data_IF_398606411037
#
_entry.id   IF_398606411037
#
_cell.length_a   1.000
_cell.length_b   1.000
_cell.length_c   1.000
_cell.angle_alpha   90.00
_cell.angle_beta   90.00
_cell.angle_gamma   90.00
#
_symmetry.space_group_name_H-M   'P 1'
#
loop_
_entity.id
_entity.type
_entity.pdbx_description
1 polymer ?
#
# COMPACT_ATOMS: atom_id res chain seq x y z
N UNK A 1 19.28 -5.77 2.38
CA UNK A 1 18.69 -4.91 1.75
C UNK A 1 17.78 -4.24 2.73
N UNK A 2 16.92 -4.90 3.33
CA UNK A 2 15.58 -4.37 4.02
C UNK A 2 15.89 -3.64 5.25
N UNK A 3 16.91 -3.98 6.33
CA UNK A 3 17.82 -3.21 7.01
C UNK A 3 18.82 -1.88 6.79
N UNK A 4 19.47 -1.98 5.73
CA UNK A 4 20.82 -0.83 5.65
C UNK A 4 19.54 0.57 4.92
N UNK A 5 18.57 -0.39 4.30
CA UNK A 5 17.37 0.87 3.24
C UNK A 5 16.42 1.18 4.64
N UNK A 6 15.97 0.53 5.69
CA UNK A 6 15.61 1.59 7.05
C UNK A 6 16.29 1.95 7.54
N UNK A 7 17.44 1.66 7.92
CA UNK A 7 18.80 2.00 9.03
C UNK A 7 19.11 3.68 8.33
N UNK A 8 19.67 3.83 7.16
CA UNK A 8 19.83 4.92 6.53
C UNK A 8 18.85 6.06 6.79
N UNK A 9 17.46 5.45 6.45
CA UNK A 9 16.51 6.78 6.48
C UNK A 9 16.08 7.05 7.74
N UNK A 10 16.46 6.17 8.73
CA UNK A 10 15.97 6.44 9.96
C UNK A 10 17.13 7.38 10.75
N UNK A 11 18.05 7.15 10.53
CA UNK A 11 19.45 7.74 10.59
C UNK A 11 19.21 9.41 10.87
N UNK A 12 18.47 9.48 9.22
CA UNK A 12 18.96 10.96 8.80
C UNK A 12 17.61 11.69 9.19
N UNK A 13 16.44 11.02 9.79
CA UNK A 13 15.43 11.26 10.64
C UNK A 13 15.36 11.70 12.00
N UNK A 14 16.34 10.95 12.72
CA UNK A 14 16.70 11.05 13.69
C UNK A 14 17.78 12.60 14.07
N UNK A 15 18.70 12.90 13.38
CA UNK A 15 19.44 13.57 13.15
C UNK A 15 18.46 15.42 12.69
N UNK A 16 17.69 14.62 12.26
CA UNK A 16 16.81 16.00 11.45
C UNK A 16 15.65 16.31 13.36
N UNK A 17 14.94 15.25 13.80
CA UNK A 17 14.41 15.33 15.41
C UNK A 17 14.93 16.11 16.50
N UNK A 18 16.80 15.55 16.43
CA UNK A 18 17.28 16.37 16.86
C UNK A 18 17.44 17.70 17.32
N UNK A 19 17.73 18.13 15.79
CA UNK A 19 17.98 19.96 15.39
C UNK A 19 16.76 20.04 15.95
N UNK A 20 15.27 19.88 15.46
CA UNK A 20 14.27 20.30 15.96
C UNK A 20 13.95 20.35 17.87
N UNK A 21 14.52 19.35 18.12
CA UNK A 21 14.35 19.84 19.83
C UNK A 21 15.20 20.24 20.38
N UNK A 22 15.90 20.27 19.40
CA UNK A 22 17.48 21.45 19.93
C UNK A 22 16.82 23.19 19.85
N UNK A 23 15.97 23.21 18.99
CA UNK A 23 15.39 24.44 18.60
C UNK A 23 13.97 24.76 19.37
N UNK A 24 13.36 23.93 19.28
CA UNK A 24 12.04 24.56 19.78
C UNK A 24 12.04 24.12 21.39
N UNK A 25 12.72 23.32 21.99
CA UNK A 25 13.32 22.84 23.87
C UNK A 25 11.75 21.96 23.94
N UNK A 26 11.25 21.17 23.54
CA UNK A 26 10.20 20.43 23.36
C UNK A 26 10.00 19.13 22.57
N UNK A 27 9.96 18.14 23.24
CA UNK A 27 9.71 16.49 22.24
C UNK A 27 7.96 16.81 22.10
N UNK A 28 7.12 17.77 22.42
CA UNK A 28 5.26 17.98 22.26
C UNK A 28 5.39 18.25 21.02
N UNK A 29 3.81 17.55 19.75
CA UNK A 29 4.07 17.34 18.55
C UNK A 29 3.34 18.72 17.89
N UNK A 30 2.74 18.89 19.24
CA UNK A 30 1.76 20.27 19.34
C UNK A 30 2.93 21.64 19.01
N UNK A 31 3.72 21.73 20.13
CA UNK A 31 4.40 23.26 20.01
C UNK A 31 5.68 22.73 18.80
N UNK A 32 5.83 21.68 18.63
CA UNK A 32 6.57 21.75 17.23
C UNK A 32 6.09 21.85 15.66
N UNK A 33 4.15 21.96 15.43
CA UNK A 33 3.98 22.37 14.93
C UNK A 33 3.87 23.49 14.72
N UNK A 34 3.08 24.60 16.00
CA UNK A 34 3.27 26.27 15.91
C UNK A 34 4.71 26.39 15.61
N UNK A 35 5.70 25.82 15.45
CA UNK A 35 7.07 26.24 15.91
C UNK A 35 7.44 26.85 14.15
N UNK A 36 7.58 27.85 13.48
CA UNK A 36 8.15 28.11 12.28
C UNK A 36 9.59 28.29 11.91
N UNK A 37 10.30 27.26 11.04
CA UNK A 37 11.10 27.32 10.84
C UNK A 37 11.96 28.11 9.56
N UNK A 38 13.24 28.35 9.51
CA UNK A 38 13.21 29.03 8.10
C UNK A 38 12.60 27.95 7.26
N UNK A 39 13.20 29.03 5.59
CA UNK A 39 12.57 28.31 4.14
C UNK A 39 13.64 27.33 4.20
N UNK A 40 14.87 27.69 4.28
CA UNK A 40 16.06 26.90 4.03
C UNK A 40 16.01 25.71 4.89
N UNK A 41 15.98 26.03 6.27
CA UNK A 41 16.15 24.87 6.88
C UNK A 41 14.75 24.03 7.14
N UNK A 42 13.62 24.39 6.82
CA UNK A 42 12.51 23.68 6.80
C UNK A 42 12.39 22.32 5.86
N UNK A 43 13.16 22.96 4.46
CA UNK A 43 13.32 22.02 3.16
C UNK A 43 14.18 20.80 3.56
N UNK A 44 15.24 21.74 4.57
CA UNK A 44 16.61 20.10 4.55
C UNK A 44 15.69 19.46 5.58
N UNK A 45 14.97 19.61 6.87
CA UNK A 45 14.03 18.72 8.12
C UNK A 45 12.87 18.17 6.74
N UNK A 46 12.40 18.60 6.30
CA UNK A 46 11.68 17.81 5.34
C UNK A 46 12.03 16.51 4.58
N UNK A 47 13.34 16.75 3.91
CA UNK A 47 14.16 15.96 3.09
C UNK A 47 14.67 14.95 4.18
N UNK A 48 15.05 14.89 5.47
CA UNK A 48 15.24 14.31 6.09
C UNK A 48 14.39 13.34 6.65
N UNK A 49 13.10 13.80 6.81
CA UNK A 49 11.87 13.58 7.51
C UNK A 49 11.40 12.29 5.96
N UNK A 50 11.31 12.36 4.57
CA UNK A 50 10.99 12.30 3.57
C UNK A 50 11.67 10.84 3.36
N UNK A 51 12.83 10.89 3.68
CA UNK A 51 13.88 9.78 3.21
C UNK A 51 13.50 8.98 4.22
N UNK A 52 13.38 8.76 5.26
CA UNK A 52 12.85 7.72 6.18
C UNK A 52 11.67 7.09 5.67
N UNK A 53 10.61 8.14 5.66
CA UNK A 53 9.00 7.97 4.97
C UNK A 53 8.97 7.32 3.48
N UNK A 54 9.71 8.03 2.81
CA UNK A 54 9.77 6.79 1.48
C UNK A 54 10.36 5.89 1.26
N UNK A 55 11.45 5.20 2.38
CA UNK A 55 11.53 4.07 2.32
C UNK A 55 10.78 2.42 2.53
N UNK A 56 9.85 3.43 4.00
CA UNK A 56 8.95 3.02 4.68
C UNK A 56 8.02 2.42 3.94
N UNK A 57 7.35 3.41 3.11
CA UNK A 57 6.40 3.52 1.73
C UNK A 57 6.61 2.91 0.86
N UNK A 58 7.65 2.45 0.63
CA UNK A 58 8.39 1.88 -0.35
C UNK A 58 8.32 2.77 -1.86
N UNK A 59 8.50 4.18 -1.61
CA UNK A 59 8.33 4.78 -3.04
C UNK A 59 9.57 4.89 -3.54
N UNK A 60 9.13 4.79 -5.53
CA UNK A 60 10.21 5.15 -6.23
C UNK A 60 11.30 6.08 -5.71
N UNK A 61 12.48 5.67 -5.88
CA UNK A 61 13.46 4.52 -6.24
C UNK A 61 13.57 3.43 -5.01
N UNK A 62 13.34 4.08 -3.87
CA UNK A 62 13.67 3.42 -2.51
C UNK A 62 12.72 1.89 -2.37
N UNK A 63 11.93 1.44 -3.37
CA UNK A 63 11.15 0.29 -3.08
C UNK A 63 11.60 -1.18 -3.53
N UNK A 64 12.94 -0.95 -3.70
CA UNK A 64 13.32 -2.76 -4.07
C UNK A 64 13.95 -3.42 -2.80
N UNK A 65 13.54 -3.23 -1.59
CA UNK A 65 14.20 -3.90 -1.00
C UNK A 65 12.99 -4.42 -0.55
N UNK A 66 11.40 -4.42 -1.29
CA UNK A 66 10.28 -4.69 -0.52
C UNK A 66 9.70 -6.23 -1.13
N UNK A 67 10.12 -6.05 -2.66
CA UNK A 67 10.12 -7.41 -2.86
C UNK A 67 11.02 -8.74 -2.36
N UNK A 68 12.25 -8.05 -2.43
CA UNK A 68 13.08 -9.07 -1.62
C UNK A 68 13.00 -9.67 -0.01
N UNK A 69 12.31 -8.52 0.24
CA UNK A 69 11.79 -9.06 1.75
C UNK A 69 10.54 -9.95 1.90
N UNK A 70 9.65 -9.57 1.07
CA UNK A 70 9.05 -10.68 1.03
C UNK A 70 9.11 -12.20 0.84
N UNK A 71 9.66 -11.93 -0.26
CA UNK A 71 10.07 -13.25 -0.67
C UNK A 71 10.73 -14.36 0.37
N UNK A 72 11.82 -13.74 0.69
CA UNK A 72 12.03 -14.52 2.16
C UNK A 72 11.69 -14.63 3.35
N UNK A 73 10.33 -13.85 3.72
CA UNK A 73 9.56 -13.77 5.06
C UNK A 73 8.82 -14.64 4.76
N UNK A 74 8.54 -15.66 6.06
CA UNK A 74 7.40 -16.50 6.21
C UNK A 74 6.00 -15.80 5.81
N UNK A 75 5.34 -16.35 5.78
CA UNK A 75 3.66 -16.19 5.69
C UNK A 75 3.03 -14.86 6.55
N UNK A 76 3.63 -15.11 7.80
CA UNK A 76 2.86 -14.26 8.80
C UNK A 76 4.31 -13.09 8.86
N UNK A 77 5.05 -13.10 8.37
CA UNK A 77 6.38 -11.93 8.23
C UNK A 77 5.38 -10.82 7.28
N UNK A 78 5.36 -11.42 5.70
CA UNK A 78 4.61 -10.61 4.75
C UNK A 78 2.91 -10.00 4.99
N UNK A 79 2.39 -10.96 5.91
CA UNK A 79 1.49 -10.28 6.13
C UNK A 79 1.57 -9.11 7.50
N UNK A 80 2.32 -9.22 8.69
CA UNK A 80 2.54 -8.19 9.13
C UNK A 80 2.94 -6.24 8.15
N UNK A 81 3.73 -7.55 7.45
CA UNK A 81 4.94 -6.45 6.66
C UNK A 81 3.76 -5.82 5.73
N UNK A 82 2.95 -5.99 5.13
CA UNK A 82 2.16 -5.43 4.01
C UNK A 82 0.64 -4.84 5.16
N UNK A 83 0.43 -5.38 5.68
CA UNK A 83 -0.80 -5.23 6.62
C UNK A 83 -0.59 -3.79 7.70
N UNK A 84 0.82 -3.82 8.16
CA UNK A 84 0.79 -2.43 9.12
C UNK A 84 2.36 -2.09 8.53
N UNK A 85 3.27 -2.27 8.39
CA UNK A 85 5.04 -1.75 8.81
C UNK A 85 4.99 -0.50 7.56
N UNK A 86 4.57 -1.04 6.01
CA UNK A 86 4.26 -0.36 4.86
C UNK A 86 3.53 1.56 5.77
N UNK A 87 2.12 1.26 6.13
CA UNK A 87 1.36 2.33 6.59
C UNK A 87 1.93 3.10 7.33
N UNK A 88 3.04 2.89 7.97
CA UNK A 88 3.88 3.62 9.59
C UNK A 88 4.56 4.74 8.40
N UNK A 89 4.75 4.84 7.75
CA UNK A 89 5.49 5.74 6.90
C UNK A 89 4.77 7.00 5.80
N UNK A 90 3.39 6.75 5.76
CA UNK A 90 2.44 7.24 4.91
C UNK A 90 1.60 7.71 6.46
N UNK A 91 1.33 7.04 7.71
CA UNK A 91 1.16 8.01 8.53
C UNK A 91 1.69 9.19 9.51
N UNK A 92 3.53 8.67 8.68
CA UNK A 92 4.48 10.01 9.42
C UNK A 92 4.30 10.62 8.22
N UNK A 93 4.10 10.43 7.44
CA UNK A 93 3.67 11.85 6.21
C UNK A 93 2.41 13.09 7.29
N UNK A 94 1.62 12.10 7.08
CA UNK A 94 0.56 12.49 7.45
C UNK A 94 0.11 13.28 9.06
N UNK A 95 0.69 12.51 9.98
CA UNK A 95 0.87 12.64 11.19
C UNK A 95 2.26 13.94 11.56
N UNK A 96 3.34 13.76 10.95
CA UNK A 96 4.36 14.47 11.05
C UNK A 96 5.16 15.47 10.08
N UNK A 97 5.26 15.20 9.01
CA UNK A 97 5.71 15.93 7.96
C UNK A 97 4.64 16.90 7.41
N UNK A 98 3.42 16.99 7.23
CA UNK A 98 2.56 17.81 6.67
C UNK A 98 2.17 18.89 8.13
N UNK A 99 2.11 18.43 9.07
CA UNK A 99 1.91 19.73 10.40
C UNK A 99 3.09 20.56 10.43
N UNK A 100 4.25 19.84 10.43
CA UNK A 100 5.51 20.54 10.71
C UNK A 100 6.52 21.12 9.75
N UNK A 101 5.65 20.93 8.67
CA UNK A 101 6.49 21.57 7.00
C UNK A 101 5.79 21.56 5.84
N UNK A 102 5.23 22.42 6.39
CA UNK A 102 3.95 23.11 5.50
C UNK A 102 4.34 23.56 4.36
N UNK A 103 5.53 24.51 4.26
CA UNK A 103 6.29 25.46 2.90
C UNK A 103 6.92 24.08 2.19
N UNK A 104 7.34 23.09 2.99
CA UNK A 104 8.47 22.20 2.20
C UNK A 104 7.74 21.13 1.59
N UNK A 105 6.59 21.04 2.08
CA UNK A 105 5.46 20.17 1.68
C UNK A 105 4.95 20.61 0.36
N UNK A 106 4.16 21.27 0.28
CA UNK A 106 4.34 22.68 -0.45
C UNK A 106 5.26 22.57 -2.15
N UNK A 107 6.02 23.08 -1.26
CA UNK A 107 7.54 22.68 -2.21
C UNK A 107 8.11 21.78 -3.20
N UNK A 108 7.63 20.51 -2.40
CA UNK A 108 8.72 19.14 -2.62
C UNK A 108 6.99 18.48 -3.17
N UNK A 109 6.01 19.23 -3.31
CA UNK A 109 4.45 18.40 -4.48
C UNK A 109 4.92 17.92 -5.49
N UNK A 110 5.62 18.76 -6.75
CA UNK A 110 6.12 18.16 -7.67
C UNK A 110 6.37 16.94 -7.99
N UNK A 111 7.93 16.56 -6.63
CA UNK A 111 8.61 16.24 -7.28
C UNK A 111 7.68 14.53 -6.71
N UNK A 112 7.18 14.61 -5.75
CA UNK A 112 6.46 13.91 -4.88
C UNK A 112 5.60 12.90 -5.60
N UNK A 113 4.81 13.95 -6.58
CA UNK A 113 3.68 13.29 -7.43
C UNK A 113 4.52 12.81 -8.98
N UNK A 114 5.68 13.12 -9.02
CA UNK A 114 6.64 12.60 -10.18
C UNK A 114 6.98 10.99 -9.96
N UNK A 115 7.49 10.94 -8.85
CA UNK A 115 8.16 10.00 -8.00
C UNK A 115 6.74 8.64 -7.85
N UNK A 116 5.29 9.30 -7.30
CA UNK A 116 4.35 8.57 -7.31
C UNK A 116 4.20 8.16 -8.48
N UNK A 117 3.55 8.87 -9.47
CA UNK A 117 3.41 8.27 -10.82
C UNK A 117 4.46 7.17 -11.57
N UNK A 118 5.45 7.51 -11.32
CA UNK A 118 6.39 6.75 -11.82
C UNK A 118 6.57 5.16 -11.20
N UNK A 119 6.54 5.26 -9.54
CA UNK A 119 5.73 3.83 -8.65
C UNK A 119 4.73 3.58 -9.21
N UNK A 120 3.41 4.09 -8.96
CA UNK A 120 2.53 3.32 -9.90
C UNK A 120 2.39 2.69 -11.43
N UNK A 121 3.09 3.15 -12.29
CA UNK A 121 2.94 2.56 -13.80
C UNK A 121 4.13 1.90 -13.78
N UNK A 122 5.79 2.39 -13.25
CA UNK A 122 6.42 1.14 -13.33
C UNK A 122 6.57 0.20 -12.84
N UNK A 123 5.73 0.04 -11.46
CA UNK A 123 6.06 -1.02 -10.46
C UNK A 123 4.48 -2.08 -10.84
N UNK A 124 3.54 -1.40 -11.44
CA UNK A 124 2.41 -2.23 -12.24
C UNK A 124 3.03 -3.02 -13.38
N UNK A 125 3.92 -2.29 -14.79
CA UNK A 125 4.78 -3.02 -15.52
C UNK A 125 5.46 -4.15 -14.88
N UNK A 126 6.09 -3.77 -14.32
CA UNK A 126 7.48 -4.83 -13.59
C UNK A 126 6.59 -6.08 -12.47
N UNK A 127 5.11 -5.91 -12.29
CA UNK A 127 4.27 -6.74 -11.45
C UNK A 127 3.88 -7.78 -12.79
N UNK A 128 3.22 -7.28 -13.90
CA UNK A 128 2.86 -8.00 -14.96
C UNK A 128 3.87 -8.99 -15.35
N UNK A 129 5.22 -9.25 -15.28
CA UNK A 129 6.43 -9.91 -15.60
C UNK A 129 7.40 -10.47 -14.58
N UNK A 130 6.31 -10.89 -13.56
CA UNK A 130 6.86 -11.40 -12.43
C UNK A 130 6.54 -13.19 -12.43
N UNK A 131 7.52 -13.89 -11.98
CA UNK A 131 7.02 -14.98 -12.29
C UNK A 131 6.26 -16.08 -11.01
N UNK A 132 7.10 -15.15 -9.79
CA UNK A 132 6.98 -15.60 -8.45
C UNK A 132 5.51 -14.59 -7.54
N UNK A 133 4.71 -15.26 -7.47
CA UNK A 133 3.33 -14.81 -6.85
C UNK A 133 3.24 -13.46 -5.41
N UNK A 134 4.21 -13.76 -4.86
CA UNK A 134 4.76 -12.75 -3.34
C UNK A 134 5.62 -11.87 -4.01
N UNK A 135 6.24 -12.27 -5.27
CA UNK A 135 6.97 -10.69 -5.95
C UNK A 135 5.75 -9.90 -6.70
N UNK A 136 4.98 -10.52 -7.60
CA UNK A 136 3.56 -9.36 -8.21
C UNK A 136 2.99 -8.83 -6.97
N UNK A 137 2.58 -9.74 -5.74
CA UNK A 137 1.71 -8.56 -4.63
C UNK A 137 2.37 -8.18 -4.18
N UNK A 138 3.85 -8.24 -4.14
CA UNK A 138 4.80 -7.04 -3.45
C UNK A 138 5.13 -6.03 -4.14
N UNK A 139 5.32 -5.88 -5.49
CA UNK A 139 5.23 -4.82 -6.33
C UNK A 139 3.71 -4.35 -6.88
N UNK A 140 2.47 -4.96 -7.08
CA UNK A 140 1.10 -4.44 -6.62
C UNK A 140 1.22 -3.52 -5.42
N UNK A 141 1.59 -3.64 -4.19
CA UNK A 141 1.59 -2.76 -3.35
C UNK A 141 2.44 -1.93 -3.06
N UNK A 142 3.53 -1.40 -4.15
CA UNK A 142 4.23 -0.55 -4.47
C UNK A 142 3.41 0.37 -4.92
N UNK A 143 2.82 -0.12 -5.92
CA UNK A 143 1.77 0.71 -6.60
C UNK A 143 0.57 1.41 -5.88
N UNK A 144 0.26 0.81 -5.21
CA UNK A 144 -1.30 1.00 -4.06
C UNK A 144 -0.49 2.08 -3.47
N UNK A 145 0.40 1.75 -3.06
CA UNK A 145 1.21 2.85 -1.58
C UNK A 145 1.39 4.28 -2.72
N UNK A 146 1.76 4.28 -4.54
CA UNK A 146 2.11 5.49 -4.95
C UNK A 146 0.83 6.04 -4.68
N UNK A 147 -0.39 5.83 -5.06
CA UNK A 147 -1.84 6.57 -5.06
C UNK A 147 -1.80 7.09 -3.69
N UNK A 148 -1.58 6.07 -2.30
CA UNK A 148 -1.32 7.22 -0.49
C UNK A 148 -0.24 7.95 -0.88
N UNK A 149 0.35 8.20 -1.65
CA UNK A 149 1.25 9.20 -1.52
C UNK A 149 1.19 10.40 -2.17
N UNK A 150 0.21 10.04 -3.56
CA UNK A 150 -0.35 11.11 -4.49
C UNK A 150 -1.96 11.45 -3.29
N UNK A 151 -2.16 10.89 -2.85
CA UNK A 151 -3.76 11.34 -1.96
C UNK A 151 -3.45 12.37 -0.89
N UNK A 152 -2.09 11.67 -0.12
CA UNK A 152 -1.73 12.51 0.95
C UNK A 152 -1.16 14.00 0.18
N UNK A 153 -0.38 14.41 -0.86
CA UNK A 153 0.50 15.38 -0.92
C UNK A 153 -0.63 16.31 -2.16
N UNK A 154 -1.98 15.71 -2.64
CA UNK A 154 -2.91 16.84 -3.03
C UNK A 154 -2.96 17.96 -2.06
N UNK A 155 -3.15 17.47 -0.74
CA UNK A 155 -3.69 18.66 0.16
C UNK A 155 -5.20 18.82 0.15
N UNK A 156 -5.55 18.07 -0.12
CA UNK A 156 -7.61 18.08 -0.20
C UNK A 156 -7.83 16.92 0.77
N UNK A 157 -8.91 17.74 1.33
CA UNK A 157 -9.62 16.53 2.41
C UNK A 157 -10.02 15.65 1.60
N UNK A 158 -10.84 15.17 -0.09
CA UNK A 158 -10.58 14.06 -0.27
C UNK A 158 -9.67 13.23 -0.60
N UNK A 159 -8.05 13.62 -0.72
CA UNK A 159 -6.73 13.07 -1.08
C UNK A 159 -6.53 12.15 0.11
N UNK A 160 -6.77 13.43 1.23
CA UNK A 160 -6.38 12.75 2.68
C UNK A 160 -7.03 11.64 2.96
N UNK A 161 -8.17 11.69 2.43
CA UNK A 161 -8.93 10.37 3.00
C UNK A 161 -9.35 9.37 2.37
N UNK A 162 -9.07 9.94 1.24
CA UNK A 162 -8.91 8.53 0.01
C UNK A 162 -7.44 7.84 0.54
N UNK A 163 -6.59 8.40 0.61
CA UNK A 163 -5.31 7.77 1.43
C UNK A 163 -4.90 7.08 2.43
N UNK A 164 -6.02 7.86 3.68
CA UNK A 164 -6.48 6.83 4.86
C UNK A 164 -7.15 5.74 4.46
N UNK A 165 -8.10 5.60 3.83
CA UNK A 165 -8.82 4.17 3.39
C UNK A 165 -7.97 4.06 2.25
N UNK A 166 -7.30 4.04 1.62
CA UNK A 166 -6.70 2.85 0.96
C UNK A 166 -5.82 2.75 1.70
N UNK A 167 -4.67 3.21 2.95
CA UNK A 167 -3.89 2.64 3.59
C UNK A 167 -4.69 1.46 4.41
N UNK A 168 -6.07 1.42 5.20
CA UNK A 168 -6.83 0.50 5.65
C UNK A 168 -6.95 -0.58 4.33
N UNK A 169 -7.92 -0.14 3.42
CA UNK A 169 -8.19 -1.26 2.66
C UNK A 169 -6.92 -1.99 2.09
N UNK A 170 -6.03 -1.36 1.26
CA UNK A 170 -4.83 -2.35 1.18
C UNK A 170 -4.32 -2.78 2.28
N UNK A 171 -4.51 -2.72 3.69
CA UNK A 171 -4.02 -3.46 5.12
C UNK A 171 -4.86 -4.98 4.73
N UNK A 172 -5.83 -5.02 5.07
CA UNK A 172 -6.81 -5.84 4.62
C UNK A 172 -6.51 -6.89 3.48
N UNK A 173 -6.70 -6.64 2.31
CA UNK A 173 -6.84 -7.06 1.45
C UNK A 173 -5.25 -7.48 0.62
N UNK A 174 -4.02 -6.89 1.05
CA UNK A 174 -2.95 -7.25 0.68
C UNK A 174 -2.38 -7.95 1.64
N UNK A 175 -2.61 -8.20 2.76
CA UNK A 175 -2.88 -9.43 4.31
C UNK A 175 -2.97 -10.59 3.55
N UNK A 176 -4.44 -10.46 3.14
CA UNK A 176 -5.40 -11.31 2.45
C UNK A 176 -4.75 -12.35 1.37
N UNK A 177 -4.24 -11.62 0.53
CA UNK A 177 -3.61 -12.20 -0.85
C UNK A 177 -2.34 -12.39 -0.43
N UNK A 178 -1.72 -12.28 0.79
CA UNK A 178 -0.38 -13.13 0.85
C UNK A 178 -0.87 -14.46 1.96
N UNK A 179 -1.79 -14.30 2.69
CA UNK A 179 -2.31 -15.73 3.34
C UNK A 179 -2.74 -16.43 2.17
N UNK A 180 -3.58 -15.66 1.09
CA UNK A 180 -3.88 -16.41 -0.07
C UNK A 180 -2.76 -17.55 -0.75
N UNK A 181 -1.42 -16.82 -0.65
CA UNK A 181 -0.16 -17.09 -1.49
C UNK A 181 0.34 -18.48 -0.33
N UNK A 182 0.39 -18.17 0.65
CA UNK A 182 0.55 -18.80 1.75
C UNK A 182 0.26 -20.28 1.96
N UNK A 183 -1.15 -20.08 1.82
CA UNK A 183 -1.93 -21.74 1.92
C UNK A 183 -1.52 -22.28 0.36
N UNK A 184 -1.58 -21.79 -0.50
CA UNK A 184 -1.02 -22.88 -1.92
C UNK A 184 0.56 -23.36 -1.48
N UNK A 185 1.55 -22.53 -0.86
CA UNK A 185 2.67 -22.52 -0.92
C UNK A 185 3.13 -23.62 0.84
N UNK A 186 2.22 -23.89 1.55
CA UNK A 186 2.43 -24.65 2.35
C UNK A 186 1.98 -26.23 2.27
N UNK A 187 0.93 -25.85 1.05
CA UNK A 187 0.39 -27.84 0.26
C UNK A 187 1.58 -27.73 -0.87
N UNK A 188 2.03 -27.19 -1.43
CA UNK A 188 3.19 -27.43 -2.73
C UNK A 188 4.27 -27.02 -2.89
N UNK A 189 4.86 -26.16 -1.64
CA UNK A 189 6.25 -26.05 -1.69
C UNK A 189 6.45 -24.80 -2.69
N UNK A 190 6.31 -24.42 -3.23
CA UNK A 190 6.24 -23.27 -5.04
C UNK A 190 5.38 -22.25 -4.98
N UNK A 191 6.14 -21.37 -5.17
CA UNK A 191 5.45 -19.73 -5.46
C UNK A 191 5.61 -19.48 -6.74
N UNK A 192 6.06 -20.09 -7.86
CA UNK A 192 5.99 -20.17 -9.39
C UNK A 192 4.73 -20.10 -9.58
N UNK A 193 4.12 -19.20 -10.43
CA UNK A 193 3.36 -19.02 -11.23
C UNK A 193 3.04 -20.29 -12.07
N UNK A 194 3.92 -20.53 -12.92
CA UNK A 194 4.39 -21.94 -13.90
C UNK A 194 3.82 -23.51 -13.42
N UNK A 195 3.79 -23.24 -12.18
CA UNK A 195 3.67 -24.48 -11.19
C UNK A 195 2.60 -24.70 -11.05
N UNK A 196 1.27 -23.95 -11.12
CA UNK A 196 -0.16 -23.89 -10.83
C UNK A 196 -1.12 -23.88 -11.93
N UNK A 197 -1.59 -24.70 -12.26
CA UNK A 197 -2.77 -24.09 -13.40
C UNK A 197 -4.49 -25.31 -13.05
N UNK A 198 -5.81 -24.60 -13.00
CA UNK A 198 -7.06 -25.52 -12.62
C UNK A 198 -7.03 -25.78 -11.29
N UNK A 199 -6.49 -25.10 -10.76
CA UNK A 199 -6.95 -25.09 -8.89
C UNK A 199 -8.16 -25.09 -8.53
N UNK A 200 -8.99 -24.18 -9.48
CA UNK A 200 -10.05 -24.47 -9.26
C UNK A 200 -11.32 -26.11 -8.98
N UNK A 201 -10.88 -26.69 -9.95
CA UNK A 201 -10.99 -28.03 -10.00
C UNK A 201 -10.89 -28.75 -8.62
N UNK A 202 -9.42 -28.31 -7.90
CA UNK A 202 -9.58 -29.27 -6.56
C UNK A 202 -9.41 -28.33 -5.15
N UNK A 203 -9.32 -26.97 -5.33
CA UNK A 203 -9.46 -26.01 -4.52
C UNK A 203 -10.52 -24.90 -4.61
N UNK A 204 -12.08 -25.33 -4.71
CA UNK A 204 -13.24 -23.96 -5.12
C UNK A 204 -13.07 -23.34 -4.22
N UNK A 205 -13.00 -23.64 -3.04
CA UNK A 205 -13.06 -22.30 -1.80
C UNK A 205 -11.76 -21.42 -2.08
N UNK A 206 -10.91 -21.92 -1.94
CA UNK A 206 -9.37 -21.28 -2.48
C UNK A 206 -9.64 -20.10 -2.94
N UNK A 207 -10.28 -20.59 -4.89
CA UNK A 207 -10.53 -19.70 -5.54
C UNK A 207 -11.75 -19.70 -5.40
N UNK A 208 -12.79 -19.01 -4.78
CA UNK A 208 -13.29 -18.29 -4.18
C UNK A 208 -12.93 -17.05 -3.59
N UNK A 209 -12.14 -17.05 -2.41
CA UNK A 209 -11.26 -16.24 -1.69
C UNK A 209 -10.37 -15.64 -2.06
N UNK A 210 -9.83 -16.11 -3.00
CA UNK A 210 -8.86 -15.49 -4.19
C UNK A 210 -9.76 -14.91 -4.64
N UNK A 211 -10.93 -14.77 -5.68
CA UNK A 211 -11.10 -13.79 -6.45
C UNK A 211 -11.63 -12.49 -5.79
N UNK A 212 -12.49 -12.78 -4.64
CA UNK A 212 -12.88 -11.54 -3.86
C UNK A 212 -11.83 -10.63 -3.50
N UNK A 213 -10.36 -11.30 -2.90
CA UNK A 213 -9.17 -10.25 -3.06
C UNK A 213 -8.65 -10.16 -3.98
N UNK A 214 -8.61 -10.57 -5.35
CA UNK A 214 -8.64 -10.05 -6.38
C UNK A 214 -9.29 -9.09 -6.78
N UNK A 215 -10.43 -9.13 -6.49
CA UNK A 215 -11.63 -8.30 -7.00
C UNK A 215 -11.51 -6.84 -6.42
N UNK A 216 -11.10 -6.84 -4.94
CA UNK A 216 -11.45 -5.86 -4.13
C UNK A 216 -9.53 -5.19 -4.89
N UNK A 217 -8.66 -5.67 -5.08
CA UNK A 217 -7.03 -5.10 -5.26
C UNK A 217 -7.28 -4.64 -6.64
N UNK A 218 -8.16 -5.03 -7.31
CA UNK A 218 -8.27 -4.12 -8.86
C UNK A 218 -9.73 -2.90 -8.59
N UNK A 219 -10.25 -2.58 -7.36
CA UNK A 219 -10.44 -1.92 -7.47
C UNK A 219 -12.15 -1.99 -8.04
N UNK A 220 -13.01 -3.18 -7.43
CA UNK A 220 -14.36 -4.21 -8.68
C UNK A 220 -15.26 -2.49 -7.18
N UNK A 221 -16.02 -1.69 -7.70
CA UNK A 221 -17.43 -1.04 -6.75
C UNK A 221 -17.87 -2.02 -5.92
N UNK A 222 -17.94 -1.53 -5.13
CA UNK A 222 -18.68 -2.59 -3.58
C UNK A 222 -17.23 -3.12 -2.52
N UNK A 223 -15.92 -3.23 -3.14
CA UNK A 223 -15.06 -3.29 -2.45
C UNK A 223 -14.22 -2.19 -1.29
N UNK A 224 -13.57 -2.69 -1.20
CA UNK A 224 -12.86 -1.68 0.02
C UNK A 224 -11.90 -0.80 -1.19
N UNK A 225 -10.88 -1.38 -1.85
CA UNK A 225 -9.76 -1.17 -2.82
C UNK A 225 -10.27 -0.34 -3.40
N UNK A 226 -11.68 -0.29 -4.38
CA UNK A 226 -12.62 0.82 -5.10
C UNK A 226 -12.65 2.43 -4.53
N UNK A 227 -12.84 2.56 -3.40
CA UNK A 227 -13.18 3.82 -2.24
C UNK A 227 -12.16 4.53 -2.21
N UNK A 228 -10.92 3.71 -1.77
CA UNK A 228 -9.76 4.87 -1.75
C UNK A 228 -9.32 5.19 -3.19
N UNK A 229 -8.74 4.35 -3.47
CA UNK A 229 -8.27 4.39 -5.06
C UNK A 229 -9.33 5.80 -5.93
N UNK A 230 -10.86 5.67 -6.07
CA UNK A 230 -11.30 6.49 -6.13
C UNK A 230 -10.99 7.53 -6.12
N UNK A 231 -11.04 8.32 -4.94
CA UNK A 231 -10.99 9.60 -3.84
C UNK A 231 -9.96 9.71 -4.32
N UNK A 232 -8.85 8.88 -4.60
CA UNK A 232 -7.67 9.61 -4.60
C UNK A 232 -7.75 10.14 -6.00
N UNK A 233 -8.30 9.16 -6.81
CA UNK A 233 -8.35 9.61 -8.49
C UNK A 233 -8.98 11.29 -8.34
N UNK A 234 -9.99 11.16 -7.90
CA UNK A 234 -10.94 12.40 -8.02
C UNK A 234 -9.92 13.63 -7.34
N UNK A 235 -9.33 13.52 -6.18
CA UNK A 235 -8.52 14.78 -5.75
C UNK A 235 -7.18 15.36 -6.60
N UNK A 236 -6.86 14.25 -7.39
CA UNK A 236 -6.19 14.20 -8.31
C UNK A 236 -6.35 15.64 -9.56
N UNK A 237 -7.63 15.29 -9.75
CA UNK A 237 -8.60 16.21 -11.25
C UNK A 237 -8.53 17.96 -10.94
N UNK A 238 -8.54 17.84 -9.05
CA UNK A 238 -8.33 19.57 -8.73
C UNK A 238 -7.01 20.05 -9.03
N UNK A 239 -6.07 19.11 -9.05
CA UNK A 239 -4.45 19.08 -8.83
C UNK A 239 -4.09 19.64 -10.52
N UNK A 240 -3.81 18.19 -11.05
CA UNK A 240 -3.57 18.15 -12.57
C UNK A 240 -4.28 17.32 -13.37
N UNK A 241 -4.28 17.74 -14.70
CA UNK A 241 -5.08 16.50 -15.75
C UNK A 241 -3.60 15.04 -16.02
N UNK A 242 -2.85 15.91 -15.91
CA UNK A 242 -2.00 15.13 -16.26
C UNK A 242 -1.58 14.04 -15.10
N UNK A 243 -1.69 14.46 -14.01
CA UNK A 243 -1.76 13.57 -12.42
C UNK A 243 -3.19 12.40 -12.40
N UNK A 244 -3.97 12.78 -12.94
CA UNK A 244 -5.22 12.30 -12.86
C UNK A 244 -5.18 10.73 -13.86
N UNK A 245 -4.19 11.52 -15.35
CA UNK A 245 -4.14 10.64 -16.38
C UNK A 245 -3.82 9.59 -15.67
N UNK A 246 -2.14 9.48 -15.22
CA UNK A 246 -1.29 8.16 -15.08
C UNK A 246 -1.79 7.84 -13.17
N UNK A 247 -2.76 8.02 -12.66
CA UNK A 247 -3.07 7.75 -11.56
C UNK A 247 -4.53 6.87 -12.40
N UNK A 248 -5.71 6.97 -13.09
CA UNK A 248 -6.34 6.45 -13.77
C UNK A 248 -5.79 5.16 -14.75
N UNK A 249 -4.37 5.30 -15.59
CA UNK A 249 -3.74 4.35 -15.87
C UNK A 249 -3.48 3.09 -15.03
N UNK A 250 -2.95 3.57 -13.58
CA UNK A 250 -2.59 2.50 -12.64
C UNK A 250 -3.72 1.45 -12.05
N UNK A 251 -4.79 1.95 -12.20
CA UNK A 251 -6.01 0.81 -12.28
C UNK A 251 -6.53 -0.06 -12.93
N UNK A 252 -5.66 0.30 -14.75
CA UNK A 252 -6.11 -0.45 -15.87
C UNK A 252 -4.64 -1.60 -15.72
N UNK A 253 -3.82 -1.10 -15.16
CA UNK A 253 -2.63 -2.17 -15.39
C UNK A 253 -2.89 -2.69 -13.85
N UNK A 254 -3.51 -2.40 -12.99
CA UNK A 254 -3.60 -3.23 -11.50
C UNK A 254 -4.79 -4.48 -11.71
N UNK A 255 -5.85 -4.01 -12.84
CA UNK A 255 -6.67 -5.24 -12.97
C UNK A 255 -5.93 -5.74 -14.22
N UNK A 256 -4.82 -5.44 -15.27
CA UNK A 256 -4.36 -6.33 -15.75
C UNK A 256 -3.19 -7.51 -15.22
N UNK A 257 -2.66 -7.45 -14.30
CA UNK A 257 -1.55 -8.18 -13.34
C UNK A 257 -2.53 -8.85 -12.72
N UNK A 258 -3.58 -8.73 -12.01
CA UNK A 258 -4.39 -9.20 -10.86
C UNK A 258 -5.29 -10.62 -11.75
N UNK A 259 -5.55 -10.08 -12.54
CA UNK A 259 -6.35 -10.86 -13.55
C UNK A 259 -5.55 -11.72 -14.51
N UNK A 260 -4.76 -11.63 -14.57
CA UNK A 260 -3.47 -12.49 -15.38
C UNK A 260 -2.80 -13.49 -13.88
N UNK A 261 -2.64 -13.12 -13.19
CA UNK A 261 -2.47 -14.00 -12.08
C UNK A 261 -3.68 -15.11 -11.53
N UNK A 262 -4.79 -14.63 -11.27
CA UNK A 262 -5.85 -15.24 -11.02
C UNK A 262 -6.02 -16.50 -12.31
N UNK A 263 -6.17 -15.72 -13.40
CA UNK A 263 -6.75 -16.78 -14.60
C UNK A 263 -5.11 -18.06 -14.64
N UNK A 264 -4.13 -17.55 -14.36
CA UNK A 264 -2.78 -18.52 -14.81
C UNK A 264 -2.82 -19.51 -13.54
N UNK A 265 -3.32 -19.22 -12.36
CA UNK A 265 -3.44 -20.06 -11.20
C UNK A 265 -4.96 -20.79 -11.50
N UNK A 266 -6.05 -20.05 -11.57
CA UNK A 266 -7.46 -20.90 -11.00
C UNK A 266 -7.79 -21.41 -12.25
N UNK A 267 -7.65 -21.06 -13.74
CA UNK A 267 -8.25 -22.20 -15.11
C UNK A 267 -6.68 -22.41 -15.77
N UNK A 268 -7.31 -23.11 -16.61
CA UNK A 268 -6.87 -24.27 -17.69
C UNK A 268 -6.69 -25.34 -17.27
N UNK A 269 -5.56 -26.19 -17.64
CA UNK A 269 -5.80 -27.91 -17.36
C UNK A 269 -4.99 -27.85 -16.07
N UNK A 270 -5.94 -29.07 -15.31
CA UNK A 270 -5.17 -29.48 -13.99
C UNK A 270 -4.08 -30.10 -14.32
N UNK A 271 -3.16 -29.65 -13.79
CA UNK A 271 -1.60 -30.02 -13.79
C UNK A 271 -1.66 -31.06 -12.31
N UNK A 272 -0.92 -32.61 -12.98
CA UNK A 272 -0.73 -34.09 -12.08
C UNK A 272 0.02 -33.58 -10.71
N UNK A 273 0.81 -32.61 -10.55
CA UNK A 273 1.08 -32.57 -9.49
C UNK A 273 0.43 -31.85 -8.45
N UNK A 274 -0.54 -30.98 -8.38
CA UNK A 274 -1.25 -30.47 -7.60
C UNK A 274 -2.60 -31.10 -7.64
N UNK A 275 -2.99 -32.42 -8.25
CA UNK A 275 -4.26 -33.26 -8.16
C UNK A 275 -4.59 -33.83 -6.37
N UNK A 276 -4.03 -33.84 -6.21
CA UNK A 276 -4.18 -34.18 -4.49
C UNK A 276 -4.21 -33.17 -3.30
N UNK A 277 -3.44 -31.30 -4.39
CA UNK A 277 -4.22 -30.50 -2.74
C UNK A 277 -5.49 -30.66 -2.50
N UNK A 278 -5.59 -29.95 -0.48
CA UNK A 278 -6.34 -29.88 -0.44
C UNK A 278 -7.03 -28.92 -0.17
N UNK A 279 -7.86 -28.78 -0.11
CA UNK A 279 -9.39 -27.70 -0.18
C UNK A 279 -8.47 -26.71 0.93
N UNK A 280 -9.20 -25.35 1.79
CA UNK A 280 -9.21 -24.32 2.85
C UNK A 280 -9.23 -25.60 4.31
N UNK A 281 -9.05 -25.68 5.10
CA UNK A 281 -9.04 -26.04 6.48
C UNK A 281 -10.63 -24.90 6.94
N UNK A 282 -11.39 -25.48 8.02
CA UNK A 282 -12.43 -24.69 8.87
C UNK A 282 -11.83 -23.19 9.44
N UNK A 283 -10.70 -23.68 9.95
CA UNK A 283 -10.05 -22.30 10.31
C UNK A 283 -9.41 -21.38 9.34
N UNK A 284 -8.90 -21.90 8.36
CA UNK A 284 -8.83 -21.48 7.07
C UNK A 284 -9.82 -20.33 6.56
N UNK A 285 -10.97 -21.13 6.50
CA UNK A 285 -12.10 -20.43 5.40
C UNK A 285 -12.82 -19.18 6.75
N UNK A 286 -12.85 -19.19 7.91
CA UNK A 286 -13.16 -18.57 9.03
C UNK A 286 -12.21 -17.39 8.87
N UNK A 287 -11.12 -17.33 8.79
CA UNK A 287 -9.91 -16.07 8.87
C UNK A 287 -10.31 -15.27 7.51
N UNK A 288 -10.83 -15.83 6.50
CA UNK A 288 -10.59 -15.44 5.12
C UNK A 288 -12.23 -14.62 5.00
N UNK A 289 -13.19 -15.43 5.89
CA UNK A 289 -14.92 -14.90 5.45
C UNK A 289 -14.25 -13.60 6.56
N UNK A 290 -13.80 -13.90 7.91
CA UNK A 290 -13.77 -12.14 8.57
C UNK A 290 -13.13 -11.52 7.47
N UNK A 291 -12.25 -11.47 6.61
CA UNK A 291 -11.57 -10.41 5.91
C UNK A 291 -12.80 -9.87 4.74
N UNK A 292 -12.99 -11.09 4.29
CA UNK A 292 -13.80 -10.86 2.72
C UNK A 292 -14.92 -9.66 3.67
N UNK A 293 -15.67 -10.57 4.69
CA UNK A 293 -16.27 -9.21 5.25
C UNK A 293 -15.88 -8.31 5.48
N UNK A 294 -15.28 -8.15 6.17
CA UNK A 294 -14.22 -6.31 6.15
C UNK A 294 -14.29 -5.76 4.88
N UNK A 295 -13.58 -6.44 4.24
CA UNK A 295 -13.63 -5.45 2.90
C UNK A 295 -14.66 -5.19 2.04
N UNK A 296 -15.94 -6.20 2.12
CA UNK A 296 -17.56 -5.80 1.48
C UNK A 296 -17.67 -4.89 2.56
N UNK A 297 -17.69 -4.82 3.82
CA UNK A 297 -18.39 -3.77 4.58
C UNK A 297 -17.92 -2.59 4.31
N UNK A 298 -16.61 -2.27 3.84
CA UNK A 298 -15.58 -1.23 4.27
C UNK A 298 -15.99 -0.90 2.84
N UNK A 299 -16.68 -1.07 1.54
CA UNK A 299 -16.54 -1.02 0.42
C UNK A 299 -17.60 -0.02 0.19
N UNK A 300 -18.83 -0.91 1.09
CA UNK A 300 -21.15 -0.97 1.31
C UNK A 300 -20.85 0.30 2.18
N UNK A 301 -20.09 0.52 3.27
CA UNK A 301 -20.23 1.47 3.96
C UNK A 301 -18.92 2.09 4.62
N UNK A 302 -18.50 2.64 3.36
CA UNK A 302 -17.26 3.58 3.63
C UNK A 302 -17.46 4.78 5.17
N UNK A 303 -18.96 5.41 5.42
CA UNK A 303 -18.87 6.28 6.05
C UNK A 303 -18.73 5.66 7.11
N UNK A 304 -18.25 4.63 8.00
CA UNK A 304 -18.06 4.19 9.29
C UNK A 304 -16.55 4.80 9.76
N UNK A 305 -15.60 4.93 8.40
CA UNK A 305 -13.66 4.92 8.27
C UNK A 305 -14.28 6.64 8.35
N UNK A 306 -14.75 6.51 7.33
CA UNK A 306 -14.78 8.76 7.50
C UNK A 306 -15.02 9.19 8.30
N UNK A 307 -16.04 8.94 9.37
CA UNK A 307 -16.23 9.58 10.29
C UNK A 307 -15.05 9.32 11.58
N UNK A 308 -14.49 8.31 11.96
CA UNK A 308 -13.20 8.21 12.40
C UNK A 308 -12.21 9.11 12.04
N UNK A 309 -12.10 8.84 10.53
CA UNK A 309 -10.64 9.63 10.24
C UNK A 309 -10.83 11.21 10.09
N UNK A 310 -12.41 11.82 10.06
CA UNK A 310 -12.34 13.23 9.84
C UNK A 310 -11.95 14.27 10.94
N UNK A 311 -12.91 12.81 12.61
CA UNK A 311 -12.54 13.14 13.78
C UNK A 311 -10.97 13.35 14.53
N UNK A 312 -10.32 12.84 13.67
CA UNK A 312 -8.41 12.62 14.00
C UNK A 312 -8.16 13.67 13.01
N UNK A 313 -7.75 14.01 11.78
CA UNK A 313 -7.65 14.89 11.00
C UNK A 313 -7.94 16.77 11.38
N UNK A 314 -9.32 16.98 11.80
CA UNK A 314 -9.93 17.90 12.52
C UNK A 314 -9.01 18.48 13.77
N UNK A 315 -8.41 17.16 14.43
CA UNK A 315 -7.38 17.40 15.62
C UNK A 315 -6.27 17.16 15.47
N UNK A 316 -5.73 17.14 13.86
CA UNK A 316 -4.44 17.73 13.35
C UNK A 316 -4.02 18.23 12.34
N UNK A 317 -4.74 19.06 11.62
CA UNK A 317 -4.76 19.82 10.73
C UNK A 317 -4.88 21.32 11.13
N UNK A 318 -5.65 21.83 11.99
CA UNK A 318 -6.35 23.00 12.79
C UNK A 318 -5.24 23.10 13.78
#
# INVERSE_FOLDING_TARGET
KFFLYTLAGSVLMLLAIIYIISKVKSGNIELISDFTFDQQIELVLFLCFFASFAVKVPMFPFHTWLPDAHVQAPTSGSVILAGVLLKLGAYGFIRLSLPFFEYASIYFQPMIFALSCVAIVYTSIVALRQLDMKKMIAYSSVAHMGFVTIGIFTLTQDGINGAYFQMISHGIVSAALFLIVGVVYERHHTRMISDYSGVTNVMPKYSFFFMVFMLSSVGLPGTSGFVGEFLVIMSTISVSVYLTFFTAIGVILGASYMLLLYKNINFGDLKSDIKQLADLTNIEIFYFSCLAFLTMLLGIYPKLLFEMINKSISLSII
#
